data_IF_127427999967
#
_entry.id   IF_127427999967
#
_cell.length_a   1.000
_cell.length_b   1.000
_cell.length_c   1.000
_cell.angle_alpha   90.00
_cell.angle_beta   90.00
_cell.angle_gamma   90.00
#
_symmetry.space_group_name_H-M   'P 1'
#
loop_
_entity.id
_entity.type
_entity.pdbx_description
1 polymer ?
#
# COMPACT_ATOMS: atom_id res chain seq x y z
N UNK A 1 -6.14 4.98 34.12
CA UNK A 1 -5.10 5.27 32.47
C UNK A 1 -5.93 4.47 31.71
N UNK A 2 -6.72 4.47 30.56
CA UNK A 2 -7.45 3.36 29.96
C UNK A 2 -6.04 2.85 28.78
N UNK A 3 -6.08 1.45 29.09
CA UNK A 3 -5.75 0.42 28.19
C UNK A 3 -6.03 0.42 27.04
N UNK A 4 -6.91 0.68 26.41
CA UNK A 4 -7.74 0.74 25.61
C UNK A 4 -6.66 1.72 24.32
N UNK A 5 -6.10 2.85 25.01
CA UNK A 5 -5.62 4.37 24.84
C UNK A 5 -4.20 3.83 24.05
N UNK A 6 -3.37 3.32 25.37
CA UNK A 6 -2.01 2.65 25.30
C UNK A 6 -2.02 1.52 23.96
N UNK A 7 -3.19 0.71 24.18
CA UNK A 7 -2.96 -0.14 22.95
C UNK A 7 -3.17 0.34 21.64
N UNK A 8 -4.04 1.68 21.36
CA UNK A 8 -4.35 2.37 20.03
C UNK A 8 -2.89 3.12 19.89
N UNK A 9 -2.15 3.31 20.48
CA UNK A 9 -0.79 4.09 20.59
C UNK A 9 0.09 3.06 20.39
N UNK A 10 0.23 1.93 20.60
CA UNK A 10 1.23 0.98 20.53
C UNK A 10 0.95 0.00 18.70
N UNK A 11 -0.07 -0.08 18.95
CA UNK A 11 -0.50 -0.44 17.52
C UNK A 11 -0.59 0.22 15.72
N UNK A 12 0.30 1.81 16.19
CA UNK A 12 0.37 2.61 15.03
C UNK A 12 1.73 2.71 14.45
N UNK A 13 1.97 1.69 14.59
CA UNK A 13 3.48 0.71 13.66
C UNK A 13 2.92 -0.29 12.72
N UNK A 14 2.27 0.67 11.62
CA UNK A 14 1.60 -0.53 10.51
C UNK A 14 1.55 -0.27 9.39
N UNK A 15 1.75 1.20 9.02
CA UNK A 15 1.98 1.58 7.45
C UNK A 15 3.34 1.30 7.24
N UNK A 16 4.07 2.20 7.93
CA UNK A 16 5.20 2.85 7.63
C UNK A 16 6.35 1.45 7.75
N UNK A 17 5.98 0.63 8.65
CA UNK A 17 6.56 -0.61 9.40
C UNK A 17 6.73 -1.49 7.98
N UNK A 18 5.23 -2.06 7.65
CA UNK A 18 5.08 -3.16 6.02
C UNK A 18 5.62 -2.80 5.04
N UNK A 19 5.44 -0.95 4.67
CA UNK A 19 5.76 -0.18 3.83
C UNK A 19 7.45 -0.79 3.44
N UNK A 20 8.30 -0.31 4.56
CA UNK A 20 9.70 -0.17 4.40
C UNK A 20 10.32 -1.87 4.50
N UNK A 21 9.30 -2.63 5.52
CA UNK A 21 9.93 -4.09 5.21
C UNK A 21 9.18 -4.87 3.64
N UNK A 22 8.40 -4.20 3.00
CA UNK A 22 8.24 -4.72 1.63
C UNK A 22 8.94 -3.98 0.55
N UNK A 23 9.43 -3.26 0.67
CA UNK A 23 10.64 -2.13 -0.09
C UNK A 23 12.09 -3.08 0.25
N UNK A 24 12.35 -3.24 1.61
CA UNK A 24 13.66 -3.99 1.68
C UNK A 24 13.24 -5.29 1.32
N UNK A 25 12.56 -5.95 1.70
CA UNK A 25 12.43 -7.17 0.92
C UNK A 25 12.61 -7.39 -0.81
N UNK A 26 11.88 -6.72 -1.64
CA UNK A 26 11.24 -6.22 -3.00
C UNK A 26 11.91 -5.47 -4.11
N UNK A 27 12.50 -4.15 -3.41
CA UNK A 27 13.51 -3.68 -3.98
C UNK A 27 12.82 -2.33 -4.04
N UNK A 28 13.11 -0.72 -4.00
CA UNK A 28 12.58 0.28 -4.40
C UNK A 28 11.69 0.71 -5.62
N UNK A 29 11.88 -0.10 -6.59
CA UNK A 29 11.37 0.06 -7.89
C UNK A 29 9.73 -0.53 -7.91
N UNK A 30 9.47 -1.37 -6.42
CA UNK A 30 8.30 -2.34 -6.65
C UNK A 30 7.47 -1.35 -6.31
N UNK A 31 6.72 -0.79 -7.17
CA UNK A 31 4.92 -0.25 -6.48
C UNK A 31 4.40 -1.25 -5.72
N UNK A 32 4.48 -1.29 -3.85
CA UNK A 32 3.06 -2.23 -3.47
C UNK A 32 1.81 -1.35 -3.02
N UNK A 33 0.85 -2.25 -3.81
CA UNK A 33 -0.59 -2.30 -3.29
C UNK A 33 -0.89 -3.02 -2.31
N UNK A 34 -1.12 -2.31 -1.37
CA UNK A 34 -2.24 -2.60 -0.32
C UNK A 34 -3.74 -2.74 -0.48
N UNK A 35 -4.29 -4.27 -0.21
CA UNK A 35 -5.35 -3.92 0.02
C UNK A 35 -6.63 -3.62 1.25
N UNK A 36 -7.18 -2.92 0.72
CA UNK A 36 -7.86 -2.42 1.55
C UNK A 36 -9.53 -2.27 1.28
N UNK A 37 -10.13 -3.53 2.10
CA UNK A 37 -12.15 -2.78 1.48
C UNK A 37 -11.83 -3.80 -0.19
N UNK A 38 -12.62 -3.05 -1.10
CA UNK A 38 -12.96 -3.34 -2.51
C UNK A 38 -11.71 -2.13 -3.11
N UNK A 39 -10.97 -1.62 -2.49
CA UNK A 39 -9.74 -0.88 -2.76
C UNK A 39 -8.52 -1.43 -2.36
N UNK A 40 -7.23 -0.94 -3.63
CA UNK A 40 -5.63 -0.68 -3.32
C UNK A 40 -5.30 0.53 -2.98
N UNK A 41 -4.54 0.63 -1.81
CA UNK A 41 -3.70 1.99 -2.01
C UNK A 41 -2.66 2.04 -1.96
N UNK A 42 -1.98 2.70 -2.07
CA UNK A 42 -0.70 2.81 -2.26
C UNK A 42 0.26 3.99 -1.25
N UNK A 43 1.13 4.22 -0.50
CA UNK A 43 1.62 4.94 0.20
C UNK A 43 3.02 5.69 -0.21
N UNK A 44 3.46 6.74 0.70
CA UNK A 44 4.58 7.64 0.61
C UNK A 44 4.91 7.75 -0.97
N UNK A 45 6.30 7.14 -1.59
CA UNK A 45 6.68 7.30 -2.87
C UNK A 45 5.64 6.76 -4.09
N UNK A 46 4.88 5.78 -3.97
CA UNK A 46 4.28 5.05 -4.46
C UNK A 46 3.13 5.53 -5.04
N UNK A 47 2.71 6.14 -4.00
CA UNK A 47 1.23 6.66 -3.83
C UNK A 47 1.53 8.26 -5.44
N UNK A 48 2.75 8.70 -4.75
CA UNK A 48 2.81 9.94 -5.53
C UNK A 48 3.05 9.74 -7.17
N UNK A 49 3.55 8.86 -6.93
CA UNK A 49 3.95 8.07 -8.73
C UNK A 49 2.55 7.59 -9.11
N UNK A 50 2.18 7.06 -8.15
CA UNK A 50 0.70 6.25 -8.93
C UNK A 50 -0.54 7.46 -9.32
N UNK A 51 -0.24 8.75 -8.09
CA UNK A 51 -1.00 9.82 -8.54
C UNK A 51 -0.55 10.67 -9.69
N UNK A 52 0.62 10.76 -10.11
CA UNK A 52 1.50 11.57 -11.10
C UNK A 52 1.04 10.68 -12.62
N UNK A 53 1.24 9.59 -12.41
CA UNK A 53 0.80 8.62 -13.48
C UNK A 53 -0.69 8.93 -14.26
N UNK A 54 -1.62 8.32 -13.26
CA UNK A 54 -3.15 8.01 -13.26
C UNK A 54 -3.82 9.40 -13.31
N UNK A 55 -3.26 10.42 -12.89
CA UNK A 55 -3.64 11.63 -12.65
C UNK A 55 -5.04 12.00 -11.35
N UNK A 56 -4.17 10.61 -10.20
CA UNK A 56 -5.65 10.25 -9.14
C UNK A 56 -5.06 11.32 -8.14
N UNK A 57 -6.18 11.62 -7.60
CA UNK A 57 -6.15 12.52 -6.31
C UNK A 57 -5.26 11.55 -4.89
N UNK A 58 -4.19 12.33 -4.41
CA UNK A 58 -4.09 11.28 -2.89
C UNK A 58 -4.86 12.22 -1.61
N UNK A 59 -5.03 11.18 -0.99
CA UNK A 59 -5.90 11.24 0.54
C UNK A 59 -5.08 11.64 1.69
N UNK A 60 -4.95 12.84 2.66
CA UNK A 60 -4.57 12.33 3.61
C UNK A 60 -5.26 10.81 4.47
N UNK A 61 -4.50 10.30 4.80
CA UNK A 61 -4.45 9.14 6.21
C UNK A 61 -4.12 9.49 7.20
N UNK A 62 -2.91 9.88 7.35
CA UNK A 62 -2.60 10.14 8.87
C UNK A 62 -1.43 10.86 8.80
N UNK A 63 -1.24 12.17 10.23
CA UNK A 63 -0.32 12.96 10.39
C UNK A 63 0.40 12.48 11.59
N UNK A 64 1.98 11.94 11.20
CA UNK A 64 2.52 11.88 12.75
C UNK A 64 3.88 13.24 12.80
N UNK A 65 4.54 13.18 13.77
CA UNK A 65 5.04 14.31 13.89
C UNK A 65 6.15 14.03 13.07
N UNK A 66 6.63 13.23 12.52
CA UNK A 66 8.05 13.01 11.21
C UNK A 66 7.72 12.78 9.86
N UNK A 67 6.57 12.40 9.83
CA UNK A 67 5.92 11.86 8.55
C UNK A 67 4.35 12.56 8.24
N UNK A 68 3.72 12.20 7.11
CA UNK A 68 2.39 12.51 6.83
C UNK A 68 2.58 11.07 5.60
N UNK A 69 1.16 10.69 5.86
CA UNK A 69 0.94 9.31 5.46
C UNK A 69 -0.29 9.96 3.96
N UNK A 70 0.36 9.96 2.83
CA UNK A 70 -0.76 10.13 1.97
C UNK A 70 -1.05 8.87 1.38
N UNK A 71 -2.58 8.69 0.78
CA UNK A 71 -2.37 7.39 0.04
C UNK A 71 -3.15 7.50 -1.49
N UNK A 72 -3.06 6.86 -2.56
CA UNK A 72 -3.87 6.69 -3.42
C UNK A 72 -4.23 5.55 -3.36
N UNK A 73 -6.35 5.63 -3.81
CA UNK A 73 -6.43 4.35 -4.08
C UNK A 73 -7.46 3.96 -5.34
N UNK A 74 -7.24 3.35 -5.79
CA UNK A 74 -7.08 2.01 -6.98
C UNK A 74 -8.63 0.96 -6.58
N UNK A 75 -9.67 1.53 -6.81
CA UNK A 75 -10.58 0.45 -7.55
C UNK A 75 -10.01 -0.86 -7.62
N UNK A 76 -10.86 -1.90 -6.98
CA UNK A 76 -10.24 -3.25 -7.48
C UNK A 76 -10.86 -3.88 -8.86
N UNK A 77 -11.77 -3.26 -9.18
CA UNK A 77 -12.34 -3.27 -10.75
C UNK A 77 -11.18 -2.88 -11.42
N UNK A 78 -10.63 -2.33 -11.26
CA UNK A 78 -9.56 -1.24 -12.26
C UNK A 78 -7.84 -1.82 -11.84
N UNK A 79 -8.05 -2.56 -10.96
CA UNK A 79 -6.56 -3.07 -10.91
C UNK A 79 -5.65 -3.53 -12.13
N UNK A 80 -6.21 -4.37 -12.79
CA UNK A 80 -5.18 -5.08 -13.96
C UNK A 80 -5.07 -3.64 -14.61
N UNK A 81 -6.17 -3.04 -15.78
CA UNK A 81 -5.72 -1.53 -15.84
C UNK A 81 -4.34 -1.22 -15.70
N UNK A 82 -4.48 -0.32 -14.28
CA UNK A 82 -3.11 0.17 -13.32
C UNK A 82 -2.25 -0.79 -13.43
N UNK A 83 -2.08 -2.25 -13.49
CA UNK A 83 -1.19 -2.88 -12.79
C UNK A 83 -0.04 -2.73 -14.42
N UNK A 84 -1.08 -3.18 -15.74
CA UNK A 84 -0.65 -3.27 -16.82
C UNK A 84 0.20 -1.77 -17.09
N UNK A 85 -0.65 -1.01 -17.09
CA UNK A 85 -0.16 0.88 -17.34
C UNK A 85 1.63 0.66 -16.44
N UNK A 86 1.25 0.17 -15.50
CA UNK A 86 3.15 0.33 -14.53
C UNK A 86 4.36 -0.05 -14.82
N UNK A 87 3.46 -1.50 -15.44
CA UNK A 87 4.42 -2.26 -16.58
C UNK A 87 5.21 -1.69 -17.30
N UNK A 88 3.94 -1.33 -18.42
CA UNK A 88 4.85 -0.78 -19.54
C UNK A 88 5.15 0.38 -19.32
N UNK A 89 5.22 1.20 -17.84
CA UNK A 89 6.45 2.17 -17.50
C UNK A 89 7.68 2.02 -16.75
N UNK A 90 7.88 0.68 -16.53
CA UNK A 90 8.76 0.28 -16.31
C UNK A 90 9.12 -0.32 -14.92
N UNK A 91 7.69 -0.18 -13.86
CA UNK A 91 7.78 -0.79 -12.80
C UNK A 91 7.16 -1.82 -12.41
N UNK A 92 7.85 -2.33 -11.42
CA UNK A 92 7.06 -3.47 -10.98
C UNK A 92 5.95 -3.75 -9.90
N UNK A 93 4.59 -3.91 -9.68
CA UNK A 93 3.94 -4.16 -8.83
C UNK A 93 4.17 -5.60 -7.88
N UNK A 94 3.78 -5.01 -6.49
CA UNK A 94 3.20 -6.16 -5.14
C UNK A 94 1.86 -5.81 -4.84
N UNK A 95 1.47 -7.07 -4.46
CA UNK A 95 0.04 -6.33 -4.50
C UNK A 95 -0.02 -7.37 -2.68
N UNK A 96 0.23 -5.95 -1.39
CA UNK A 96 0.16 -6.91 -0.37
C UNK A 96 -2.14 -7.02 0.08
N UNK A 97 -2.39 -8.31 -0.53
CA UNK A 97 -3.39 -8.82 0.08
C UNK A 97 -3.44 -9.29 1.64
N UNK A 98 -4.27 -8.60 2.76
CA UNK A 98 -3.79 -9.12 3.61
C UNK A 98 -4.70 -10.61 4.01
N UNK A 99 -3.91 -11.61 4.42
CA UNK A 99 -4.30 -12.37 4.57
C UNK A 99 -4.29 -12.56 6.22
N UNK A 100 -5.64 -12.50 6.26
CA UNK A 100 -6.06 -12.42 7.32
C UNK A 100 -6.14 -13.71 7.69
N UNK A 101 -5.42 -14.10 8.90
CA UNK A 101 -5.31 -15.24 9.90
C UNK A 101 -5.58 -16.66 9.16
N UNK A 102 -4.49 -17.52 9.21
CA UNK A 102 -5.12 -18.89 8.57
C UNK A 102 -5.51 -19.42 7.63
N UNK A 103 -4.71 -19.90 5.69
CA UNK A 103 -5.25 -20.73 5.22
C UNK A 103 -4.51 -19.60 3.75
N UNK A 104 -3.87 -20.80 3.61
CA UNK A 104 -3.40 -21.48 1.93
C UNK A 104 -2.77 -19.60 1.17
N UNK A 105 -1.10 -19.83 0.91
CA UNK A 105 -0.68 -19.63 -0.13
C UNK A 105 -1.37 -19.96 -1.66
N UNK A 106 -1.44 -18.85 -2.07
CA UNK A 106 -1.71 -19.45 -4.01
C UNK A 106 -0.85 -18.01 -4.76
N UNK A 107 0.25 -18.49 -4.74
CA UNK A 107 0.68 -17.42 -6.01
C UNK A 107 0.37 -18.07 -7.00
N UNK A 108 -0.10 -17.25 -8.29
CA UNK A 108 0.03 -17.22 -9.51
C UNK A 108 0.68 -16.50 -10.43
N UNK A 109 1.98 -17.20 -10.36
CA UNK A 109 2.45 -16.55 -11.66
C UNK A 109 1.92 -17.12 -13.37
N UNK A 110 1.99 -16.62 -13.77
CA UNK A 110 1.96 -16.61 -15.15
C UNK A 110 2.85 -15.45 -15.66
#
# INVERSE_FOLDING_TARGET
MNDSIIRNIVNNEHIMDKYTQMKRKHGNDMIILFRVGEYFETYFEDSRIVSVIFGLDRILLEKHFYYVIYATRIPEKELEYFRNTLYFRGYGTIISDRIRGNGVHKMHLK
#
